data_IF_718020252147
#
_entry.id   IF_718020252147
#
_cell.length_a   1.000
_cell.length_b   1.000
_cell.length_c   1.000
_cell.angle_alpha   90.00
_cell.angle_beta   90.00
_cell.angle_gamma   90.00
#
_symmetry.space_group_name_H-M   'P 1'
#
loop_
_entity.id
_entity.type
_entity.pdbx_description
1 polymer ?
#
# COMPACT_ATOMS: atom_id res chain seq x y z
N UNK A 1 -8.10 -3.17 23.13
CA UNK A 1 -9.13 -1.79 22.14
C UNK A 1 -8.63 -1.08 22.09
N UNK A 2 -8.27 -0.20 21.51
CA UNK A 2 -7.96 1.51 21.84
C UNK A 2 -8.90 2.47 21.87
N UNK A 3 -8.46 3.66 22.11
CA UNK A 3 -9.47 4.82 22.62
C UNK A 3 -10.07 5.15 21.75
N UNK A 4 -10.65 5.14 20.17
CA UNK A 4 -11.36 5.34 19.36
C UNK A 4 -12.44 4.26 19.19
N UNK A 5 -11.90 3.21 19.34
CA UNK A 5 -12.95 1.96 19.12
C UNK A 5 -13.47 2.34 20.74
N UNK A 6 -13.08 2.32 21.59
CA UNK A 6 -13.73 2.21 22.67
C UNK A 6 -14.62 3.09 23.45
N UNK A 7 -14.45 4.47 22.36
CA UNK A 7 -15.23 5.25 22.44
C UNK A 7 -16.72 5.19 21.48
N UNK A 8 -16.08 4.65 20.34
CA UNK A 8 -17.71 4.05 19.29
C UNK A 8 -17.60 2.61 18.67
N UNK A 9 -18.14 1.75 20.44
CA UNK A 9 -17.45 0.64 20.19
C UNK A 9 -18.77 0.01 18.90
N UNK A 10 -19.80 0.20 18.61
CA UNK A 10 -20.63 -0.08 17.98
C UNK A 10 -20.51 0.25 16.27
N UNK A 11 -19.49 1.11 15.97
CA UNK A 11 -19.53 2.18 14.83
C UNK A 11 -17.56 0.98 14.15
N UNK A 12 -16.68 1.13 15.35
CA UNK A 12 -15.92 0.25 14.97
C UNK A 12 -15.51 -0.95 15.30
N UNK A 13 -14.51 -1.97 14.77
CA UNK A 13 -14.23 -3.10 15.10
C UNK A 13 -13.31 -2.75 15.81
N UNK A 14 -12.66 -3.75 16.79
CA UNK A 14 -11.46 -4.10 17.35
C UNK A 14 -11.18 -4.09 15.98
N UNK A 15 -8.74 -4.24 15.80
CA UNK A 15 -8.13 -4.51 14.99
C UNK A 15 -8.48 -5.61 14.74
N UNK A 16 -8.85 -6.18 13.33
CA UNK A 16 -9.38 -7.65 12.77
C UNK A 16 -7.93 -8.07 12.29
N UNK A 17 -8.01 -9.21 11.68
CA UNK A 17 -7.11 -10.35 10.81
C UNK A 17 -7.73 -10.29 9.53
N UNK A 18 -7.26 -11.08 8.82
CA UNK A 18 -7.61 -12.03 7.44
C UNK A 18 -8.69 -12.41 7.29
N UNK A 19 -8.76 -13.63 9.13
CA UNK A 19 -9.94 -14.27 9.23
C UNK A 19 -11.19 -13.64 10.02
N UNK A 20 -10.51 -12.45 10.31
CA UNK A 20 -11.89 -11.74 11.27
C UNK A 20 -13.10 -10.78 10.55
N UNK A 21 -12.03 -9.90 10.33
CA UNK A 21 -12.05 -8.63 8.79
C UNK A 21 -13.64 -8.65 8.24
N UNK A 22 -13.87 -9.69 7.39
CA UNK A 22 -15.20 -9.86 7.08
C UNK A 22 -16.80 -10.28 8.10
N UNK A 23 -16.40 -10.55 8.67
CA UNK A 23 -17.54 -10.95 10.31
C UNK A 23 -17.78 -9.44 10.85
N UNK A 24 -16.68 -8.60 11.26
CA UNK A 24 -16.89 -6.80 11.40
C UNK A 24 -17.76 -6.57 10.53
N UNK A 25 -17.59 -6.54 9.20
CA UNK A 25 -18.40 -6.38 8.66
C UNK A 25 -20.12 -6.80 8.43
N UNK A 26 -20.04 -7.73 8.15
CA UNK A 26 -21.21 -8.26 8.42
C UNK A 26 -22.15 -8.32 9.81
N UNK A 27 -21.30 -7.80 10.89
CA UNK A 27 -22.10 -7.44 12.33
C UNK A 27 -22.49 -5.66 12.05
N UNK A 28 -21.84 -5.14 10.86
CA UNK A 28 -22.55 -3.76 10.81
C UNK A 28 -21.68 -2.82 10.84
N UNK A 29 -20.05 -3.27 11.37
CA UNK A 29 -19.44 -2.21 11.73
C UNK A 29 -17.92 -1.83 10.76
N UNK A 30 -17.20 -0.75 10.87
CA UNK A 30 -16.36 -0.47 9.92
C UNK A 30 -15.33 -1.05 10.76
N UNK A 31 -14.57 -2.04 9.84
CA UNK A 31 -13.42 -2.72 9.56
C UNK A 31 -12.27 -1.71 9.60
N UNK A 32 -11.55 -1.77 10.97
CA UNK A 32 -10.78 -0.82 11.64
C UNK A 32 -9.07 -1.23 11.66
N UNK A 33 -8.55 -1.68 10.96
CA UNK A 33 -6.82 -1.86 11.08
C UNK A 33 -6.22 -0.77 12.03
N UNK A 34 -5.11 -1.22 11.88
CA UNK A 34 -4.11 -0.16 11.96
C UNK A 34 -2.34 -0.91 10.74
N UNK A 35 -2.07 0.27 10.78
CA UNK A 35 -1.19 0.81 9.24
C UNK A 35 -0.17 1.61 10.07
N UNK A 36 1.62 0.67 9.74
CA UNK A 36 2.33 2.20 10.20
C UNK A 36 2.97 2.43 8.78
N UNK A 37 3.10 3.94 8.37
CA UNK A 37 3.59 4.51 7.29
C UNK A 37 5.09 4.81 7.72
N UNK A 38 6.18 3.50 7.16
CA UNK A 38 7.21 3.92 7.17
C UNK A 38 8.30 3.39 8.31
N UNK A 39 9.16 2.38 7.74
CA UNK A 39 9.68 1.84 8.69
C UNK A 39 11.02 2.54 10.01
N UNK A 40 10.93 3.64 9.76
CA UNK A 40 12.11 4.54 10.49
C UNK A 40 11.49 4.52 11.71
N UNK A 41 10.37 4.46 12.03
CA UNK A 41 8.69 4.37 13.12
C UNK A 41 9.16 3.10 14.43
N UNK A 42 10.06 2.02 13.80
CA UNK A 42 10.72 1.05 14.47
C UNK A 42 11.80 1.33 14.97
N UNK A 43 12.48 2.16 14.81
CA UNK A 43 13.67 2.51 15.32
C UNK A 43 14.92 1.45 15.08
N UNK A 44 14.61 0.82 13.78
CA UNK A 44 15.29 -0.33 13.13
C UNK A 44 15.54 -1.89 14.64
N UNK A 45 14.65 -1.93 15.12
CA UNK A 45 14.59 -2.49 15.71
C UNK A 45 13.12 -3.84 15.23
N UNK A 46 13.54 -5.51 14.86
CA UNK A 46 12.94 -6.17 14.82
C UNK A 46 11.87 -6.28 16.04
N UNK A 47 12.33 -6.83 17.31
CA UNK A 47 11.71 -6.31 18.43
C UNK A 47 10.38 -5.68 18.39
N UNK A 48 10.72 -4.42 17.98
CA UNK A 48 9.41 -3.36 18.00
C UNK A 48 8.23 -3.41 16.79
N UNK A 49 9.18 -4.22 15.82
CA UNK A 49 7.86 -4.24 14.47
C UNK A 49 7.01 -5.74 15.32
N UNK A 50 7.51 -6.78 15.67
CA UNK A 50 6.32 -7.90 16.55
C UNK A 50 5.73 -6.97 17.72
N UNK A 51 6.10 -6.12 18.36
CA UNK A 51 5.19 -5.53 19.29
C UNK A 51 3.92 -4.64 19.00
N UNK A 52 4.50 -3.88 17.56
CA UNK A 52 3.51 -3.25 17.07
C UNK A 52 2.54 -4.89 16.47
N UNK A 53 2.86 -5.26 15.95
CA UNK A 53 2.21 -6.41 15.25
C UNK A 53 1.25 -7.19 16.30
N UNK A 54 1.85 -7.48 17.56
CA UNK A 54 0.85 -7.73 18.77
C UNK A 54 -0.11 -7.15 19.07
N UNK A 55 -0.15 -5.38 18.91
CA UNK A 55 -0.73 -4.54 19.45
C UNK A 55 -1.76 -4.49 17.97
N UNK A 56 -1.71 -5.54 16.88
CA UNK A 56 -2.82 -4.94 16.42
C UNK A 56 -2.41 -4.64 14.50
N UNK A 57 -1.45 -4.05 14.44
CA UNK A 57 -0.88 -3.40 13.20
C UNK A 57 -0.62 -4.64 12.26
N UNK A 58 -1.80 -4.18 11.13
CA UNK A 58 -1.87 -5.49 9.74
C UNK A 58 -1.15 -5.20 8.89
N UNK A 59 -0.94 -4.01 8.87
CA UNK A 59 0.65 -3.42 7.86
C UNK A 59 1.37 -2.26 7.84
N UNK A 60 2.80 -2.46 7.51
CA UNK A 60 3.44 -1.81 7.36
C UNK A 60 4.08 -1.17 6.10
N UNK A 61 3.94 0.30 5.69
CA UNK A 61 4.90 0.65 4.53
C UNK A 61 6.67 0.24 4.18
N UNK A 62 6.76 0.29 4.18
CA UNK A 62 8.84 0.29 3.92
C UNK A 62 9.04 1.20 3.88
N UNK A 63 8.39 2.53 3.70
CA UNK A 63 9.39 3.89 3.45
C UNK A 63 7.90 4.98 3.33
N UNK A 64 8.40 6.04 4.41
CA UNK A 64 7.79 7.46 3.87
C UNK A 64 8.47 8.41 2.54
N UNK A 65 8.71 9.63 2.89
CA UNK A 65 9.53 10.41 1.94
C UNK A 65 10.62 10.53 2.35
N UNK A 66 11.30 9.26 2.86
CA UNK A 66 12.81 9.05 3.30
C UNK A 66 13.23 7.64 3.24
N UNK A 67 14.35 7.55 2.40
CA UNK A 67 15.06 6.39 2.93
C UNK A 67 15.46 6.02 4.10
N UNK A 68 15.50 4.69 4.51
CA UNK A 68 15.42 3.94 5.80
C UNK A 68 17.06 2.56 5.86
N UNK A 69 17.14 2.30 6.47
CA UNK A 69 17.83 0.86 6.91
C UNK A 69 17.28 -0.11 5.90
N UNK A 70 16.00 -0.24 5.34
CA UNK A 70 15.32 -1.63 5.04
C UNK A 70 15.50 -1.60 3.34
N UNK A 71 14.80 0.08 2.72
CA UNK A 71 14.51 0.34 1.45
C UNK A 71 14.57 1.86 0.73
N UNK A 72 14.64 1.69 -0.18
CA UNK A 72 14.61 3.27 -1.02
C UNK A 72 13.18 3.66 -1.30
N UNK A 73 13.04 5.01 -0.52
CA UNK A 73 11.65 5.40 -1.00
C UNK A 73 11.78 6.23 -1.99
N UNK A 74 10.56 6.65 -3.12
CA UNK A 74 10.51 7.52 -4.10
C UNK A 74 10.55 8.37 -4.34
N UNK A 75 10.49 9.09 -3.37
CA UNK A 75 10.52 10.40 -2.63
C UNK A 75 11.36 10.69 -1.56
N UNK A 76 12.33 11.96 -1.63
CA UNK A 76 12.62 12.32 -0.37
C UNK A 76 12.31 13.96 0.34
N UNK A 77 11.92 13.95 1.27
CA UNK A 77 12.22 15.58 1.61
C UNK A 77 13.22 16.21 1.85
N UNK A 78 13.35 17.43 1.44
CA UNK A 78 14.64 18.06 0.91
C UNK A 78 14.15 20.17 1.98
N UNK A 79 15.29 20.19 2.39
CA UNK A 79 14.99 21.91 2.63
C UNK A 79 14.47 22.59 1.19
N UNK A 80 13.23 22.89 1.66
CA UNK A 80 12.42 23.94 0.58
C UNK A 80 11.72 22.93 -0.02
N UNK A 81 11.17 21.66 0.15
CA UNK A 81 10.15 20.98 -0.29
C UNK A 81 10.22 19.32 -0.56
N UNK A 82 10.04 18.73 -1.66
CA UNK A 82 9.92 17.29 -1.85
C UNK A 82 10.72 17.05 -3.58
N UNK A 83 11.48 15.91 -3.16
CA UNK A 83 12.06 15.55 -5.06
C UNK A 83 11.87 13.85 -5.12
N UNK A 84 11.96 13.80 -6.30
CA UNK A 84 12.83 12.43 -6.61
C UNK A 84 14.01 11.84 -6.18
N UNK A 85 13.39 10.61 -5.24
CA UNK A 85 15.05 9.87 -4.43
C UNK A 85 16.16 9.69 -5.39
N UNK A 86 16.75 9.85 -4.98
CA UNK A 86 18.05 9.10 -5.59
C UNK A 86 18.50 8.16 -5.33
N UNK A 87 18.55 6.77 -5.64
CA UNK A 87 18.81 5.31 -4.72
C UNK A 87 19.70 5.47 -3.77
N UNK A 88 19.70 4.65 -2.60
CA UNK A 88 20.53 4.43 -1.55
C UNK A 88 20.77 2.82 -1.48
N UNK A 89 19.65 1.76 -1.75
CA UNK A 89 20.19 0.77 -2.05
C UNK A 89 20.01 0.23 -3.53
N UNK A 90 19.57 0.70 -4.11
CA UNK A 90 18.97 0.57 -5.24
C UNK A 90 18.14 -0.55 -5.21
N UNK A 91 16.89 0.07 -4.65
CA UNK A 91 16.01 -1.15 -4.11
C UNK A 91 15.73 -1.77 -2.41
N UNK A 92 15.94 -2.56 -2.20
CA UNK A 92 15.57 -3.39 -1.09
C UNK A 92 17.08 -3.89 -0.19
N UNK A 93 17.95 -3.52 0.98
CA UNK A 93 18.98 -3.85 1.48
C UNK A 93 18.95 -5.50 2.14
N UNK A 94 20.10 -5.51 2.53
CA UNK A 94 20.09 -7.10 3.22
C UNK A 94 19.19 -7.55 4.45
N UNK A 95 19.26 -6.05 5.14
CA UNK A 95 18.58 -5.91 6.42
C UNK A 95 16.80 -5.74 6.06
N UNK A 96 16.43 -5.33 4.84
CA UNK A 96 15.45 -5.01 3.98
C UNK A 96 14.95 -6.71 3.84
N UNK A 97 15.54 -7.40 3.20
CA UNK A 97 15.74 -8.57 3.00
C UNK A 97 15.19 -9.82 4.11
N UNK A 98 15.21 -9.38 5.13
CA UNK A 98 15.49 -10.02 6.24
C UNK A 98 14.02 -9.64 6.77
N UNK A 99 13.74 -8.21 7.37
CA UNK A 99 12.91 -7.75 8.06
C UNK A 99 11.54 -8.16 6.71
N UNK A 100 11.59 -8.30 5.41
CA UNK A 100 10.39 -8.58 4.50
C UNK A 100 10.18 -9.92 4.93
N UNK A 101 11.02 -10.89 5.35
CA UNK A 101 10.71 -12.11 5.86
C UNK A 101 10.16 -11.92 7.31
N UNK A 102 10.26 -11.35 8.29
CA UNK A 102 9.93 -11.37 9.51
C UNK A 102 8.75 -11.01 9.55
N UNK A 103 7.67 -9.93 8.36
CA UNK A 103 6.91 -9.36 7.85
C UNK A 103 5.90 -10.33 7.59
N UNK A 104 6.39 -11.53 6.63
CA UNK A 104 5.65 -12.28 6.24
C UNK A 104 5.51 -13.61 7.18
N UNK A 105 6.27 -13.81 8.05
CA UNK A 105 6.03 -14.98 8.67
C UNK A 105 5.18 -14.62 10.34
N UNK A 106 5.39 -13.08 9.95
CA UNK A 106 4.21 -12.69 11.33
C UNK A 106 2.82 -12.54 10.55
N UNK A 107 2.34 -12.63 9.81
CA UNK A 107 1.32 -11.97 8.79
C UNK A 107 1.26 -10.65 9.11
N UNK A 108 2.23 -9.92 8.68
CA UNK A 108 2.12 -8.32 8.42
C UNK A 108 2.04 -8.26 7.05
N UNK A 109 0.97 -7.32 6.26
CA UNK A 109 0.81 -7.22 5.01
C UNK A 109 2.38 -6.13 4.85
N UNK A 110 2.72 -6.33 3.79
CA UNK A 110 4.23 -5.36 3.15
C UNK A 110 3.18 -4.42 2.36
N UNK A 111 3.62 -3.03 2.71
CA UNK A 111 2.83 -1.84 1.73
C UNK A 111 3.73 -1.75 1.03
N UNK A 112 4.25 -0.89 -0.21
CA UNK A 112 5.06 -0.72 -1.01
C UNK A 112 4.50 0.73 -1.79
N UNK A 113 3.57 1.29 -0.99
CA UNK A 113 3.32 3.08 -1.57
C UNK A 113 4.59 3.73 -0.66
N UNK A 114 4.97 4.85 -1.04
CA UNK A 114 6.11 5.42 -1.09
C UNK A 114 7.78 5.12 -1.30
N UNK A 115 7.45 3.66 -2.11
CA UNK A 115 8.74 2.84 -2.01
C UNK A 115 9.61 3.46 -3.63
N UNK A 116 10.50 3.25 -3.82
CA UNK A 116 11.31 3.46 -5.02
C UNK A 116 10.62 2.23 -5.90
N UNK A 117 10.75 2.32 -7.55
CA UNK A 117 10.29 1.46 -8.12
C UNK A 117 10.95 0.29 -8.22
N UNK A 118 12.40 0.26 -7.91
CA UNK A 118 13.29 -0.92 -7.91
C UNK A 118 13.15 -1.52 -6.55
N UNK A 119 12.86 -0.97 -5.71
CA UNK A 119 11.69 -1.29 -4.20
C UNK A 119 10.52 -2.20 -4.50
N UNK A 120 9.83 -2.10 -5.48
CA UNK A 120 8.55 -2.47 -5.77
C UNK A 120 9.20 -3.81 -6.67
N UNK A 121 10.21 -3.65 -7.27
CA UNK A 121 10.49 -4.91 -8.24
C UNK A 121 11.11 -5.47 -7.15
N UNK A 122 11.92 -5.47 -6.69
CA UNK A 122 13.06 -6.50 -5.60
C UNK A 122 11.89 -7.32 -4.43
N UNK A 123 10.80 -6.24 -4.05
CA UNK A 123 10.03 -6.82 -3.27
C UNK A 123 8.73 -8.15 -3.96
N UNK A 124 8.43 -7.41 -5.42
CA UNK A 124 7.81 -8.64 -5.97
C UNK A 124 8.18 -9.86 -7.04
N UNK A 125 9.80 -9.56 -6.06
CA UNK A 125 11.07 -10.87 -6.52
C UNK A 125 10.87 -11.10 -8.03
N UNK A 126 10.94 -9.64 -9.08
CA UNK A 126 11.95 -9.51 -10.19
C UNK A 126 13.06 -8.99 -9.77
N UNK A 127 13.74 -8.28 -9.02
CA UNK A 127 15.02 -7.61 -8.70
C UNK A 127 16.17 -8.16 -9.12
N UNK A 128 17.24 -7.43 -8.89
CA UNK A 128 18.84 -7.84 -9.46
C UNK A 128 19.20 -8.47 -9.08
N UNK A 129 19.26 -9.90 -7.96
CA UNK A 129 19.82 -10.70 -6.99
C UNK A 129 18.72 -11.99 -7.35
N UNK A 130 19.20 -13.17 -6.51
CA UNK A 130 18.52 -14.36 -6.99
C UNK A 130 17.21 -14.28 -5.66
N UNK A 131 17.32 -13.06 -5.31
CA UNK A 131 15.69 -12.51 -4.03
C UNK A 131 14.58 -12.88 -4.59
N UNK A 132 14.11 -14.26 -4.39
CA UNK A 132 12.71 -14.14 -4.82
C UNK A 132 11.88 -13.17 -4.43
N UNK A 133 11.71 -12.15 -3.42
CA UNK A 133 11.03 -10.73 -3.09
C UNK A 133 10.03 -11.78 -1.88
N UNK A 134 9.15 -11.22 -1.61
CA UNK A 134 7.68 -11.27 -0.01
C UNK A 134 7.22 -12.47 -1.10
N UNK A 135 6.84 -13.53 0.35
CA UNK A 135 6.38 -15.08 0.27
C UNK A 135 4.70 -14.66 0.38
N UNK A 136 4.35 -13.50 0.71
CA UNK A 136 2.66 -13.22 0.80
C UNK A 136 2.72 -11.95 -0.02
N UNK A 137 1.72 -11.97 -0.77
CA UNK A 137 0.95 -10.82 -1.13
C UNK A 137 1.24 -9.58 -0.66
N UNK A 138 1.15 -8.49 -1.46
CA UNK A 138 1.42 -7.31 -0.76
C UNK A 138 0.18 -6.56 -1.34
N UNK A 139 0.71 -5.06 -0.82
CA UNK A 139 -0.27 -3.80 -1.06
C UNK A 139 0.88 -3.05 -1.46
N UNK A 140 -0.16 -1.84 -2.48
CA UNK A 140 0.30 -0.37 -2.68
C UNK A 140 -1.00 0.17 -1.53
N UNK A 141 -0.84 -0.03 -0.41
CA UNK A 141 -1.81 1.25 0.43
C UNK A 141 -2.78 2.46 -0.27
N UNK A 142 -1.89 3.14 -1.30
CA UNK A 142 -2.21 4.35 -1.35
C UNK A 142 -1.21 5.03 -2.53
N UNK A 143 -1.41 4.04 -3.74
CA UNK A 143 -0.72 4.52 -4.87
C UNK A 143 -1.56 4.70 -6.47
N UNK A 144 -1.41 5.07 -7.11
CA UNK A 144 -2.31 5.33 -8.29
C UNK A 144 -1.36 4.95 -9.91
N UNK A 145 -2.03 4.84 -11.01
CA UNK A 145 -1.47 4.46 -12.08
C UNK A 145 -0.66 5.37 -12.88
N UNK A 146 1.17 4.88 -13.22
CA UNK A 146 1.95 5.68 -13.82
C UNK A 146 1.73 5.85 -15.16
N UNK A 147 0.75 5.22 -15.85
CA UNK A 147 1.03 5.53 -17.41
C UNK A 147 -0.18 6.69 -17.48
N UNK A 148 -1.05 6.79 -16.55
CA UNK A 148 -2.55 7.76 -16.51
C UNK A 148 -1.95 8.89 -16.14
N UNK A 149 -0.74 9.28 -14.56
CA UNK A 149 0.01 10.39 -14.27
C UNK A 149 1.11 9.90 -14.34
N UNK A 150 2.38 10.77 -14.99
CA UNK A 150 3.53 9.83 -14.51
C UNK A 150 4.68 10.22 -13.25
N UNK A 151 4.13 10.12 -11.95
CA UNK A 151 4.70 10.56 -10.63
C UNK A 151 5.55 9.52 -10.25
N UNK A 152 6.53 9.70 -9.45
CA UNK A 152 7.47 8.30 -8.95
C UNK A 152 6.77 7.98 -7.97
N UNK A 153 5.52 8.48 -7.35
CA UNK A 153 4.62 7.94 -6.15
C UNK A 153 3.45 6.46 -7.38
N UNK A 154 3.77 6.61 -8.76
CA UNK A 154 2.68 5.51 -8.98
C UNK A 154 3.85 4.44 -9.37
N UNK A 155 2.89 3.58 -9.64
CA UNK A 155 3.15 2.00 -9.99
C UNK A 155 3.24 2.06 -11.94
N UNK A 156 4.07 1.93 -12.04
CA UNK A 156 4.89 1.43 -13.58
C UNK A 156 3.76 0.68 -14.29
N UNK A 157 3.06 0.17 -15.19
CA UNK A 157 2.85 -1.26 -16.15
C UNK A 157 2.99 -2.05 -15.93
N UNK A 158 4.71 -2.68 -15.91
CA UNK A 158 6.01 -3.56 -15.96
C UNK A 158 5.83 -3.68 -14.31
N UNK A 159 5.23 -3.10 -13.17
CA UNK A 159 5.30 -3.71 -12.07
C UNK A 159 3.78 -4.10 -12.15
N UNK A 160 2.92 -3.16 -12.24
CA UNK A 160 1.47 -3.87 -12.52
C UNK A 160 1.11 -5.26 -12.87
N UNK A 161 1.99 -5.45 -14.08
CA UNK A 161 2.26 -7.42 -14.01
C UNK A 161 2.85 -8.06 -13.18
N UNK A 162 3.77 -7.34 -12.50
CA UNK A 162 4.40 -8.38 -11.11
C UNK A 162 3.48 -8.21 -9.99
N UNK A 163 2.56 -6.85 -10.07
CA UNK A 163 1.26 -7.34 -8.83
C UNK A 163 0.64 -8.81 -9.59
N UNK A 164 0.21 -8.87 -10.61
CA UNK A 164 -0.63 -9.78 -11.16
C UNK A 164 -0.03 -11.52 -10.64
N UNK A 165 1.13 -11.19 -11.16
CA UNK A 165 2.07 -12.62 -11.05
C UNK A 165 2.17 -12.88 -9.57
N UNK A 166 1.92 -11.85 -8.58
CA UNK A 166 1.87 -12.61 -7.44
C UNK A 166 0.84 -11.96 -6.17
N UNK A 167 -0.16 -12.17 -7.43
CA UNK A 167 -1.74 -11.95 -6.37
C UNK A 167 -2.26 -10.74 -5.45
N UNK A 168 -0.85 -9.45 -5.75
CA UNK A 168 -1.10 -8.71 -4.77
C UNK A 168 -2.24 -7.40 -5.39
N UNK A 169 -1.96 -6.21 -4.52
CA UNK A 169 -3.16 -5.16 -4.87
C UNK A 169 -2.97 -3.69 -4.36
N UNK A 170 -3.45 -3.36 -5.94
CA UNK A 170 -2.79 -1.61 -6.11
C UNK A 170 -4.39 -1.28 -5.39
N UNK A 171 -3.96 -0.44 -4.50
CA UNK A 171 -5.45 0.59 -3.81
C UNK A 171 -5.29 1.95 -4.41
N UNK A 172 -5.87 2.18 -5.04
CA UNK A 172 -5.94 3.44 -6.08
C UNK A 172 -6.00 4.43 -5.21
N UNK A 173 -5.00 5.62 -5.09
CA UNK A 173 -4.74 7.10 -3.91
C UNK A 173 -5.90 8.48 -4.73
N UNK A 174 -6.04 9.11 -4.02
CA UNK A 174 -7.37 10.36 -4.15
C UNK A 174 -5.89 11.59 -4.29
N UNK A 175 -4.82 11.52 -3.87
CA UNK A 175 -4.20 12.60 -3.74
C UNK A 175 -3.97 13.44 -5.08
N UNK A 176 -4.10 14.84 -5.13
CA UNK A 176 -4.48 15.14 -6.42
C UNK A 176 -3.33 15.10 -7.64
N UNK A 177 -1.93 15.32 -6.77
CA UNK A 177 -0.61 15.16 -7.47
C UNK A 177 -0.44 13.63 -8.11
N UNK A 178 -0.89 13.29 -7.63
CA UNK A 178 -0.83 11.48 -7.96
C UNK A 178 -1.80 11.34 -8.70
N UNK A 179 -3.07 11.55 -8.45
CA UNK A 179 -4.19 11.28 -9.77
C UNK A 179 -3.89 12.27 -11.37
N UNK A 180 -3.58 13.47 -11.03
CA UNK A 180 -3.31 14.71 -12.23
C UNK A 180 -2.16 15.22 -12.39
N UNK A 181 -1.68 14.52 -13.89
CA UNK A 181 -0.46 15.01 -13.89
C UNK A 181 0.15 14.65 -15.38
N UNK A 182 0.93 15.68 -15.65
CA UNK A 182 1.69 15.32 -16.94
C UNK A 182 3.31 15.56 -17.01
N UNK A 183 3.72 14.56 -17.56
CA UNK A 183 5.67 14.68 -17.64
C UNK A 183 6.26 15.76 -17.88
N UNK A 184 6.99 16.52 -17.18
CA UNK A 184 7.91 17.67 -16.92
C UNK A 184 9.50 16.85 -16.80
N UNK A 185 10.00 17.80 -16.96
CA UNK A 185 11.47 18.55 -17.04
C UNK A 185 12.24 18.89 -15.70
N UNK A 186 11.39 19.41 -14.89
CA UNK A 186 11.67 20.06 -13.73
C UNK A 186 12.78 19.05 -12.87
N UNK A 187 13.79 19.96 -12.40
CA UNK A 187 15.07 19.35 -11.95
C UNK A 187 14.86 18.36 -10.53
N UNK A 188 14.26 18.67 -10.06
CA UNK A 188 13.42 17.86 -8.54
C UNK A 188 12.62 16.14 -9.20
N UNK A 189 12.47 16.15 -10.54
CA UNK A 189 11.90 15.08 -10.83
C UNK A 189 10.51 14.39 -10.46
N UNK A 190 9.77 15.61 -10.10
CA UNK A 190 8.32 15.61 -10.27
C UNK A 190 7.74 16.00 -11.52
N UNK A 191 6.39 15.59 -12.07
CA UNK A 191 5.47 15.83 -12.95
C UNK A 191 4.82 17.19 -12.93
N UNK A 192 4.23 17.84 -13.90
CA UNK A 192 3.63 18.82 -13.49
C UNK A 192 2.09 18.75 -13.43
N UNK A 193 1.46 19.48 -12.30
CA UNK A 193 0.48 19.05 -11.97
C UNK A 193 -0.85 19.91 -12.59
N UNK A 194 -1.84 18.91 -12.75
CA UNK A 194 -2.84 19.68 -13.41
C UNK A 194 -3.86 19.47 -12.69
N UNK A 195 -4.63 20.68 -12.32
CA UNK A 195 -5.64 21.02 -11.53
C UNK A 195 -6.88 20.64 -12.19
N UNK A 196 -6.87 21.11 -13.62
CA UNK A 196 -8.54 20.89 -14.27
C UNK A 196 -8.68 19.36 -14.52
N UNK A 197 -8.24 18.76 -14.43
CA UNK A 197 -8.35 17.45 -14.38
C UNK A 197 -8.16 16.10 -13.17
N UNK A 198 -8.07 16.75 -11.74
CA UNK A 198 -8.36 16.38 -10.91
C UNK A 198 -9.39 16.19 -10.28
N UNK A 199 -10.16 15.18 -10.58
CA UNK A 199 -12.08 14.44 -10.35
C UNK A 199 -11.93 13.25 -10.41
N UNK A 200 -12.86 12.78 -9.43
CA UNK A 200 -13.50 11.69 -9.26
C UNK A 200 -13.23 10.69 -10.73
N UNK A 201 -13.86 11.37 -11.58
CA UNK A 201 -13.72 10.89 -12.64
C UNK A 201 -12.22 10.21 -12.92
N UNK A 202 -11.57 11.22 -13.19
CA UNK A 202 -10.19 10.97 -12.95
C UNK A 202 -9.32 9.69 -12.40
N UNK A 203 -9.60 9.55 -11.20
CA UNK A 203 -9.57 8.54 -10.24
C UNK A 203 -10.32 7.50 -10.66
N UNK A 204 -11.19 7.49 -11.31
CA UNK A 204 -12.22 6.15 -11.96
C UNK A 204 -10.79 6.19 -13.22
N UNK A 205 -10.59 6.80 -14.01
CA UNK A 205 -9.12 6.62 -15.04
C UNK A 205 -8.15 5.26 -14.83
N UNK A 206 -7.51 5.73 -13.37
CA UNK A 206 -6.83 4.68 -12.91
C UNK A 206 -7.09 3.76 -12.50
N UNK A 207 -8.35 3.53 -11.77
CA UNK A 207 -8.60 2.25 -11.24
C UNK A 207 -9.20 1.14 -12.83
N UNK A 208 -9.54 2.13 -13.59
CA UNK A 208 -10.01 1.01 -14.84
C UNK A 208 -8.55 0.64 -15.81
N UNK A 209 -7.82 1.92 -15.75
CA UNK A 209 -6.65 1.43 -16.66
C UNK A 209 -5.60 -0.27 -16.02
N UNK A 210 -5.60 0.09 -14.12
CA UNK A 210 -5.11 -1.22 -13.83
C UNK A 210 -5.80 -2.54 -13.89
N UNK A 211 -7.44 -2.27 -14.36
CA UNK A 211 -8.36 -3.32 -13.90
C UNK A 211 -8.34 -3.84 -15.34
N UNK A 212 -8.11 -2.87 -16.48
CA UNK A 212 -8.23 -3.84 -17.97
C UNK A 212 -6.54 -4.28 -18.33
N UNK A 213 -5.41 -3.54 -17.45
CA UNK A 213 -4.19 -4.26 -17.85
C UNK A 213 -3.85 -5.56 -17.02
N UNK A 214 -4.43 -5.85 -15.75
CA UNK A 214 -4.11 -7.07 -14.89
C UNK A 214 -5.15 -7.67 -14.68
N UNK A 215 -6.46 -7.04 -14.78
CA UNK A 215 -7.97 -7.70 -14.13
C UNK A 215 -7.88 -6.73 -12.60
N UNK A 216 -9.51 -6.30 -12.29
CA UNK A 216 -10.31 -6.22 -11.33
C UNK A 216 -9.73 -6.87 -10.16
N UNK A 217 -9.38 -8.28 -9.88
CA UNK A 217 -8.72 -8.81 -8.72
C UNK A 217 -7.85 -8.16 -7.77
N UNK A 218 -6.84 -7.25 -8.56
CA UNK A 218 -5.61 -6.63 -8.21
C UNK A 218 -6.09 -5.48 -8.01
N UNK A 219 -7.24 -4.48 -8.21
CA UNK A 219 -7.40 -2.84 -7.72
C UNK A 219 -8.30 -2.77 -6.47
N UNK A 220 -8.20 -1.46 -5.78
CA UNK A 220 -8.83 -1.66 -4.31
C UNK A 220 -8.73 0.63 -4.42
N UNK A 221 -9.38 0.47 -3.24
CA UNK A 221 -9.64 1.98 -3.02
C UNK A 221 -8.45 2.97 -1.94
N UNK A 222 -7.68 3.47 -2.12
CA UNK A 222 -6.61 3.35 -0.85
C UNK A 222 -6.89 5.60 -0.80
N UNK A 223 -7.71 6.01 -0.19
CA UNK A 223 -7.56 7.56 -0.03
C UNK A 223 -6.93 8.49 0.15
N UNK A 224 -6.22 8.13 1.16
CA UNK A 224 -5.35 8.48 1.43
C UNK A 224 -5.86 10.38 2.44
N UNK A 225 -7.48 10.31 2.50
CA UNK A 225 -7.81 11.09 3.26
C UNK A 225 -7.33 11.31 4.80
N UNK A 226 -7.21 13.04 5.01
CA UNK A 226 -6.17 13.53 5.99
C UNK A 226 -4.82 13.27 6.20
N UNK A 227 -4.19 12.57 5.11
CA UNK A 227 -2.72 13.14 4.70
C UNK A 227 -2.45 13.31 3.77
N UNK A 228 -3.13 13.99 2.42
CA UNK A 228 -3.42 14.53 1.71
C UNK A 228 -3.94 16.54 1.63
N UNK A 229 -3.00 18.02 1.40
CA UNK A 229 -3.54 19.00 1.76
C UNK A 229 -4.58 19.36 0.20
N UNK A 230 -5.28 18.21 -0.45
CA UNK A 230 -6.26 19.00 -1.14
C UNK A 230 -7.20 17.62 -1.82
N UNK A 231 -7.91 17.44 -2.15
CA UNK A 231 -8.89 16.87 -2.87
C UNK A 231 -9.42 16.59 -4.20
N UNK A 232 -9.60 15.66 -5.05
CA UNK A 232 -10.03 15.62 -6.17
C UNK A 232 -11.46 16.41 -6.29
N UNK A 233 -12.09 16.82 -7.04
CA UNK A 233 -13.33 17.56 -7.33
C UNK A 233 -14.64 16.24 -7.52
N UNK A 234 -15.63 15.88 -6.51
CA UNK A 234 -16.01 14.51 -5.89
C UNK A 234 -16.14 13.89 -5.20
N UNK A 235 -14.93 14.14 -4.59
CA UNK A 235 -14.03 13.55 -3.29
C UNK A 235 -14.20 14.21 -2.57
N UNK A 236 -14.39 15.02 -2.11
CA UNK A 236 -14.45 15.88 -0.90
C UNK A 236 -14.03 15.85 0.34
N UNK A 237 -14.83 14.38 0.62
CA UNK A 237 -14.47 13.62 1.96
C UNK A 237 -15.25 12.14 1.82
N UNK A 238 -14.97 11.47 2.44
CA UNK A 238 -15.45 9.88 3.23
C UNK A 238 -16.56 9.82 3.43
N UNK A 239 -17.69 10.88 2.38
CA UNK A 239 -19.19 10.24 2.52
C UNK A 239 -19.37 10.07 0.73
N UNK A 240 -18.17 10.43 0.36
CA UNK A 240 -17.88 10.37 -1.57
C UNK A 240 -17.96 8.49 -2.11
N UNK A 241 -17.57 7.89 -1.28
CA UNK A 241 -17.54 6.76 -1.72
C UNK A 241 -18.73 6.04 -2.80
N UNK A 242 -19.75 6.20 -2.27
CA UNK A 242 -21.25 5.82 -3.30
C UNK A 242 -20.93 6.43 -4.80
N UNK A 243 -20.45 7.56 -5.19
CA UNK A 243 -20.03 8.77 -5.78
C UNK A 243 -19.30 7.62 -7.02
N UNK A 244 -18.28 7.20 -6.31
CA UNK A 244 -16.81 6.79 -6.89
C UNK A 244 -17.29 5.14 -7.67
N UNK A 245 -18.73 4.58 -6.29
CA UNK A 245 -18.61 3.36 -7.12
C UNK A 245 -20.08 3.74 -8.02
N UNK A 246 -20.62 4.95 -8.11
CA UNK A 246 -21.57 4.69 -9.29
C UNK A 246 -20.48 5.21 -10.34
N UNK A 247 -19.75 6.13 -10.75
CA UNK A 247 -18.86 6.14 -11.53
C UNK A 247 -18.27 4.81 -12.32
N UNK A 248 -17.59 4.11 -11.83
CA UNK A 248 -17.49 2.57 -11.63
C UNK A 248 -18.38 2.02 -12.63
N UNK A 249 -19.64 2.14 -12.00
CA UNK A 249 -20.51 1.08 -13.12
C UNK A 249 -21.03 1.72 -14.08
N UNK A 250 -21.00 3.00 -14.09
CA UNK A 250 -21.27 3.89 -15.34
C UNK A 250 -19.80 3.69 -16.35
N UNK A 251 -18.82 3.16 -16.32
CA UNK A 251 -17.82 2.76 -16.62
C UNK A 251 -17.96 1.47 -17.27
N UNK A 252 -18.88 0.85 -17.04
CA UNK A 252 -18.75 -0.24 -17.53
C UNK A 252 -18.46 -1.54 -16.39
N UNK A 253 -17.40 -1.43 -15.39
CA UNK A 253 -17.38 -2.34 -14.89
C UNK A 253 -18.27 -2.73 -13.92
N UNK A 254 -18.32 -4.42 -13.50
CA UNK A 254 -19.49 -5.20 -13.32
C UNK A 254 -19.84 -4.94 -12.10
N UNK A 255 -20.86 -5.52 -12.01
CA UNK A 255 -21.17 -5.46 -10.39
C UNK A 255 -20.58 -6.12 -9.60
N UNK A 256 -19.87 -7.31 -9.71
CA UNK A 256 -18.93 -8.35 -9.49
C UNK A 256 -17.68 -7.45 -8.92
N UNK A 257 -17.35 -6.87 -9.89
CA UNK A 257 -15.62 -6.32 -9.72
C UNK A 257 -15.77 -5.11 -9.10
N UNK A 258 -16.55 -4.11 -9.45
CA UNK A 258 -17.17 -3.31 -8.20
C UNK A 258 -17.19 -3.46 -6.47
N UNK A 259 -17.85 -4.69 -6.59
CA UNK A 259 -17.42 -5.55 -5.08
C UNK A 259 -16.22 -5.78 -4.93
N UNK A 260 -15.55 -6.39 -5.64
CA UNK A 260 -14.15 -6.33 -5.52
C UNK A 260 -13.16 -5.50 -4.88
N UNK A 261 -13.46 -4.38 -6.42
CA UNK A 261 -12.97 -3.10 -5.85
C UNK A 261 -12.92 -2.54 -4.54
N UNK A 262 -14.22 -2.32 -4.13
CA UNK A 262 -14.91 -1.89 -2.64
C UNK A 262 -14.09 -2.55 -1.70
N UNK A 263 -13.63 -3.63 -1.36
CA UNK A 263 -12.82 -4.13 -0.40
C UNK A 263 -12.74 -5.47 -0.67
N UNK A 264 -13.57 -6.00 -1.08
CA UNK A 264 -13.22 -7.84 -1.70
C UNK A 264 -11.76 -8.16 -1.89
N UNK A 265 -11.00 -7.56 -2.80
CA UNK A 265 -9.88 -7.62 -2.82
C UNK A 265 -8.75 -7.74 -2.30
N UNK A 266 -8.84 -6.58 -0.78
CA UNK A 266 -8.10 -6.59 0.25
C UNK A 266 -8.25 -7.19 1.61
N UNK A 267 -9.62 -8.16 1.62
CA UNK A 267 -9.99 -9.15 2.22
C UNK A 267 -9.05 -10.59 1.90
N UNK A 268 -9.46 -10.40 0.80
CA UNK A 268 -8.66 -11.70 -0.24
C UNK A 268 -7.06 -11.42 0.34
N UNK A 269 -6.42 -10.53 -0.07
CA UNK A 269 -4.91 -10.41 0.13
C UNK A 269 -4.80 -10.70 1.87
N UNK A 270 -5.87 -10.15 2.58
CA UNK A 270 -5.09 -10.18 3.99
C UNK A 270 -5.41 -11.36 4.35
N UNK A 271 -6.33 -12.40 4.16
CA UNK A 271 -6.06 -13.85 4.07
C UNK A 271 -5.14 -14.15 3.97
N UNK A 272 -4.81 -14.06 2.43
CA UNK A 272 -3.63 -14.85 1.87
C UNK A 272 -2.33 -14.87 2.81
N UNK A 273 -2.32 -13.57 3.26
CA UNK A 273 -1.09 -12.97 4.21
C UNK A 273 -0.93 -13.86 5.23
N UNK A 274 -1.98 -14.15 6.07
CA UNK A 274 -2.23 -14.77 7.28
C UNK A 274 -1.76 -16.12 6.89
N UNK A 275 -2.27 -16.52 5.69
CA UNK A 275 -2.04 -18.27 5.31
C UNK A 275 -0.87 -18.49 5.41
N UNK A 276 -0.18 -17.21 4.98
CA UNK A 276 1.53 -17.58 4.20
C UNK A 276 1.76 -17.37 5.69
N UNK A 277 1.61 -16.84 6.54
CA UNK A 277 2.55 -16.66 7.78
C UNK A 277 2.20 -18.15 8.93
N UNK A 278 1.11 -18.79 8.89
CA UNK A 278 0.69 -19.77 9.33
C UNK A 278 1.70 -20.82 8.94
N UNK A 279 1.90 -21.02 7.35
CA UNK A 279 2.52 -22.06 6.76
C UNK A 279 4.13 -21.84 7.04
N UNK A 280 4.50 -20.36 7.26
CA UNK A 280 6.17 -20.84 7.13
C UNK A 280 6.45 -20.89 8.93
N UNK A 281 5.39 -21.07 9.62
CA UNK A 281 5.48 -21.12 11.23
C UNK A 281 5.22 -22.77 11.38
N UNK A 282 4.29 -23.24 10.50
CA UNK A 282 4.22 -24.94 10.57
C UNK A 282 5.49 -25.75 10.18
N UNK A 283 6.22 -24.53 8.78
CA UNK A 283 7.63 -25.10 8.47
C UNK A 283 8.75 -24.77 9.39
N UNK A 284 8.17 -24.46 10.54
CA UNK A 284 9.34 -24.06 11.38
C UNK A 284 10.46 -22.73 11.30
N UNK A 285 9.99 -21.84 10.21
CA UNK A 285 10.59 -20.52 10.61
C UNK A 285 10.81 -19.88 11.77
N UNK A 286 12.35 -19.90 12.45
CA UNK A 286 12.26 -19.10 13.01
C UNK A 286 12.06 -17.32 13.02
N UNK A 287 11.58 -16.39 14.03
CA UNK A 287 11.32 -15.13 13.72
C UNK A 287 12.90 -14.57 13.50
N UNK A 288 13.40 -13.76 12.59
CA UNK A 288 14.41 -13.19 12.62
C UNK A 288 14.86 -12.49 13.62
N UNK A 289 16.20 -11.90 13.90
CA UNK A 289 16.85 -11.80 15.25
C UNK A 289 17.06 -9.96 15.11
N UNK A 290 17.49 -9.45 16.31
CA UNK A 290 18.05 -7.90 16.28
C UNK A 290 19.24 -8.20 16.32
N UNK A 291 20.01 -7.56 15.43
CA UNK A 291 22.11 -7.33 15.96
C UNK A 291 22.26 -6.82 17.25
N UNK A 292 22.44 -7.24 17.99
CA UNK A 292 22.76 -6.25 19.45
C UNK A 292 23.90 -6.39 19.60
N UNK A 293 24.85 -6.45 18.70
CA UNK A 293 26.39 -6.34 18.67
C UNK A 293 27.03 -4.37 18.27
N UNK A 294 26.00 -3.91 18.03
CA UNK A 294 25.93 -2.18 17.70
C UNK A 294 25.31 -0.99 18.60
N UNK A 295 24.81 -1.82 19.58
CA UNK A 295 23.95 -0.86 20.67
C UNK A 295 24.66 0.15 21.60
#
# INVERSE_FOLDING_TARGET
MLRLQQAYPETFSAPPNGTTALQAFRDGKIISPLGMEGLHSIGNSLALLRDFHARGVAYATLTHNCHNRYADAALVEIAGGIKKADPLWHGVSEAGKTLVHEMNRLGMIVDLSHVSTDTMRDVLGAGKDDWSGSRAPVIFSHSSAYAVCPHPRNVPDDILELVRARRSLVMVNFAPDFVSCTASEDSNGLPHFEPETATLAHVVDHIVHIGELIGFDHVGLGSDFDGIPTVPRGLEDVSKYPDLIAELLKRGVSHEDAGKVAGGNLLRVWKEVDDVALQLRAEGALPAEDDLSRA
#
